data_IF_701727486433
#
_entry.id   IF_701727486433
#
_cell.length_a   1.000
_cell.length_b   1.000
_cell.length_c   1.000
_cell.angle_alpha   90.00
_cell.angle_beta   90.00
_cell.angle_gamma   90.00
#
_symmetry.space_group_name_H-M   'P 1'
#
loop_
_entity.id
_entity.type
_entity.pdbx_description
1 polymer ?
#
# COMPACT_ATOMS: atom_id res chain seq x y z
N UNK A 1 21.65 4.57 20.51
CA UNK A 1 20.60 4.74 19.35
C UNK A 1 19.19 3.53 19.49
N UNK A 2 19.02 2.57 19.92
CA UNK A 2 18.32 1.79 20.16
C UNK A 2 16.89 2.28 20.75
N UNK A 3 16.83 3.49 21.65
CA UNK A 3 15.85 4.14 21.79
C UNK A 3 15.08 5.22 21.03
N UNK A 4 15.83 5.05 19.44
CA UNK A 4 14.69 5.79 18.66
C UNK A 4 13.75 4.95 17.77
N UNK A 5 13.70 3.69 18.28
CA UNK A 5 12.62 2.82 17.94
C UNK A 5 11.33 3.21 17.87
N UNK A 6 11.38 3.50 18.78
CA UNK A 6 9.63 4.17 19.13
C UNK A 6 9.13 5.37 18.98
N UNK A 7 10.55 6.52 18.00
CA UNK A 7 10.16 7.59 17.47
C UNK A 7 9.47 7.55 15.93
N UNK A 8 8.35 8.02 16.15
CA UNK A 8 7.94 8.56 14.50
C UNK A 8 8.90 8.97 13.45
N UNK A 9 8.42 9.97 12.20
CA UNK A 9 9.21 10.54 11.41
C UNK A 9 9.38 11.94 12.25
N UNK A 10 8.13 12.22 12.30
CA UNK A 10 7.95 13.63 13.00
C UNK A 10 9.05 14.04 14.14
N UNK A 11 8.80 12.72 14.99
CA UNK A 11 9.54 12.99 16.48
C UNK A 11 11.03 13.09 15.74
N UNK A 12 11.64 11.96 14.95
CA UNK A 12 13.21 12.05 14.58
C UNK A 12 13.85 13.58 13.81
N UNK A 13 12.36 14.35 12.85
CA UNK A 13 12.68 15.67 12.28
C UNK A 13 12.93 16.71 13.95
N UNK A 14 12.48 16.42 14.55
CA UNK A 14 12.45 17.61 15.74
C UNK A 14 13.86 17.05 16.37
N UNK A 15 14.05 16.12 16.66
CA UNK A 15 15.47 15.59 17.39
C UNK A 15 16.81 15.95 16.55
N UNK A 16 16.47 16.06 15.55
CA UNK A 16 17.78 16.62 14.03
C UNK A 16 17.63 17.99 14.45
N UNK A 17 15.87 18.50 14.24
CA UNK A 17 16.16 20.14 14.16
C UNK A 17 17.39 20.75 15.93
N UNK A 18 16.85 19.85 16.81
CA UNK A 18 17.55 19.76 18.50
C UNK A 18 19.11 19.77 17.94
N UNK A 19 19.31 19.07 16.98
CA UNK A 19 20.86 18.80 17.41
C UNK A 19 21.30 17.42 18.03
N UNK A 20 20.33 16.57 18.44
CA UNK A 20 20.82 15.99 19.50
C UNK A 20 21.63 14.55 18.93
N UNK A 21 21.08 14.92 17.83
CA UNK A 21 21.92 13.48 16.58
C UNK A 21 21.94 14.10 15.32
N UNK A 22 23.15 13.64 14.60
CA UNK A 22 23.05 14.43 12.85
C UNK A 22 22.79 13.61 12.01
N UNK A 23 22.63 14.15 11.05
CA UNK A 23 21.91 13.38 9.85
C UNK A 23 22.60 12.11 9.07
N UNK A 24 23.79 12.47 9.42
CA UNK A 24 24.84 11.53 8.95
C UNK A 24 24.70 9.92 10.26
N UNK A 25 24.78 10.19 11.61
CA UNK A 25 24.55 9.16 12.30
C UNK A 25 23.37 8.38 12.19
N UNK A 26 22.07 9.27 11.86
CA UNK A 26 20.84 8.57 11.72
C UNK A 26 20.94 7.54 10.19
N UNK A 27 21.65 8.47 9.18
CA UNK A 27 21.46 7.27 8.19
C UNK A 27 22.29 6.25 8.75
N UNK A 28 23.28 5.96 9.26
CA UNK A 28 24.07 4.91 9.40
C UNK A 28 23.47 4.25 10.43
N UNK A 29 22.20 4.54 11.60
CA UNK A 29 21.72 4.04 12.37
C UNK A 29 20.61 2.94 11.43
N UNK A 30 20.12 3.46 10.44
CA UNK A 30 19.25 2.89 9.79
C UNK A 30 19.84 1.87 8.52
N UNK A 31 20.87 2.27 8.28
CA UNK A 31 21.66 1.46 7.18
C UNK A 31 21.83 -0.01 8.18
N UNK A 32 22.21 0.26 9.74
CA UNK A 32 22.53 -0.82 10.46
C UNK A 32 21.19 -1.62 10.14
N UNK A 33 19.79 -0.88 10.79
CA UNK A 33 18.44 -1.53 10.91
C UNK A 33 18.14 -2.37 10.15
N UNK A 34 18.47 -2.35 8.68
CA UNK A 34 18.21 -3.05 7.39
C UNK A 34 19.29 -4.00 7.36
N UNK A 35 20.75 -3.83 7.59
CA UNK A 35 21.39 -5.14 7.12
C UNK A 35 21.11 -5.87 8.62
N UNK A 36 20.37 -5.83 9.68
CA UNK A 36 20.26 -6.74 10.52
C UNK A 36 18.79 -7.45 9.98
N UNK A 37 17.76 -6.53 9.53
CA UNK A 37 16.43 -7.30 9.74
C UNK A 37 16.00 -7.45 8.48
N UNK A 38 16.42 -6.89 7.53
CA UNK A 38 16.72 -7.69 5.94
C UNK A 38 16.63 -9.24 5.55
N UNK A 39 17.73 -9.66 5.84
CA UNK A 39 18.50 -10.93 6.03
C UNK A 39 17.05 -11.98 6.27
N UNK A 40 16.36 -11.87 7.07
CA UNK A 40 15.46 -12.56 7.90
C UNK A 40 14.29 -12.57 7.08
N UNK A 41 13.68 -10.84 7.15
CA UNK A 41 12.30 -10.46 6.41
C UNK A 41 12.16 -10.23 4.97
N UNK A 42 13.29 -10.02 4.16
CA UNK A 42 13.31 -10.14 2.83
C UNK A 42 12.83 -8.61 2.24
N UNK A 43 12.58 -7.67 2.62
CA UNK A 43 11.98 -6.25 2.56
C UNK A 43 12.37 -5.35 1.29
N UNK A 44 13.94 -5.22 1.05
CA UNK A 44 14.39 -4.61 0.27
C UNK A 44 14.78 -5.03 -0.67
N UNK A 45 14.65 -4.56 -1.85
CA UNK A 45 15.25 -5.10 -3.43
C UNK A 45 16.94 -4.29 -3.44
N UNK A 46 17.19 -2.96 -3.80
CA UNK A 46 17.89 -2.11 -3.99
C UNK A 46 18.42 -1.24 -2.86
N UNK A 47 19.53 -1.18 -2.83
CA UNK A 47 20.16 -0.53 -1.61
C UNK A 47 20.64 1.24 -2.45
N UNK A 48 20.36 2.50 -1.96
CA UNK A 48 20.60 3.48 -2.20
C UNK A 48 22.02 4.37 -1.18
N UNK A 49 22.38 3.48 -0.11
CA UNK A 49 22.78 3.75 0.84
C UNK A 49 24.45 4.58 0.73
N UNK A 50 24.96 4.85 -0.23
CA UNK A 50 26.07 5.46 -0.70
C UNK A 50 25.66 6.96 -0.71
N UNK A 51 24.53 7.05 -2.21
CA UNK A 51 23.60 8.13 -2.51
C UNK A 51 23.01 8.47 -0.92
N UNK A 52 22.52 8.05 0.38
CA UNK A 52 21.73 8.66 0.91
C UNK A 52 23.03 8.83 2.21
N UNK A 53 24.19 8.63 2.19
CA UNK A 53 25.53 8.63 2.90
C UNK A 53 25.68 10.45 2.32
N UNK A 54 25.46 10.12 0.96
CA UNK A 54 26.40 11.67 0.40
C UNK A 54 24.98 13.41 0.46
N UNK A 55 24.26 12.67 0.62
CA UNK A 55 22.62 13.57 0.51
C UNK A 55 22.58 13.75 2.49
N UNK A 56 23.24 12.94 3.46
CA UNK A 56 22.93 13.44 4.82
C UNK A 56 22.68 15.11 5.48
N UNK A 57 24.10 15.23 4.74
CA UNK A 57 24.33 16.54 5.34
C UNK A 57 24.15 17.65 4.31
N UNK A 58 23.42 17.86 3.50
CA UNK A 58 23.18 18.70 2.42
C UNK A 58 21.51 18.64 2.13
N UNK A 59 20.66 17.91 3.16
CA UNK A 59 19.33 18.45 3.35
C UNK A 59 18.77 18.97 4.46
N UNK A 60 18.29 20.13 4.37
CA UNK A 60 18.05 21.40 4.98
C UNK A 60 17.48 20.90 6.75
N UNK A 61 17.73 21.09 7.86
CA UNK A 61 17.45 21.39 8.94
C UNK A 61 15.94 21.28 9.11
N UNK A 62 15.71 22.83 8.05
CA UNK A 62 14.22 23.39 8.60
C UNK A 62 12.95 22.64 7.87
N UNK A 63 13.74 22.02 6.63
CA UNK A 63 12.52 21.08 5.70
C UNK A 63 11.83 20.35 6.98
N UNK A 64 10.70 19.92 6.57
CA UNK A 64 9.69 19.07 7.61
C UNK A 64 9.46 17.92 8.10
N UNK A 65 10.77 17.25 7.20
CA UNK A 65 11.51 15.65 7.97
C UNK A 65 13.03 15.78 7.92
N UNK A 66 13.43 16.85 7.51
CA UNK A 66 14.92 17.10 8.02
C UNK A 66 15.96 16.39 8.04
N UNK A 67 16.09 14.85 6.94
CA UNK A 67 16.71 14.39 6.50
C UNK A 67 16.52 12.63 7.13
N UNK A 68 14.73 12.50 7.43
CA UNK A 68 14.83 11.57 8.50
C UNK A 68 14.83 10.58 7.10
N UNK A 69 15.19 9.28 7.02
CA UNK A 69 15.71 8.26 6.16
C UNK A 69 14.47 7.22 5.80
N UNK A 70 13.92 6.90 4.58
CA UNK A 70 12.58 6.26 4.36
C UNK A 70 13.11 4.97 2.94
N UNK A 71 12.36 4.12 3.11
CA UNK A 71 12.69 3.21 1.92
C UNK A 71 10.96 3.45 0.93
N UNK A 72 11.50 3.39 -0.45
CA UNK A 72 10.65 3.79 -1.79
C UNK A 72 10.37 2.49 -2.37
N UNK A 73 9.02 2.12 -2.61
CA UNK A 73 8.80 0.90 -3.28
C UNK A 73 9.25 0.74 -4.68
N UNK A 74 9.69 0.07 -5.00
CA UNK A 74 10.26 -0.75 -6.45
C UNK A 74 9.87 -0.78 -7.43
N UNK A 75 8.86 0.51 -7.72
CA UNK A 75 7.76 0.46 -8.47
C UNK A 75 7.40 1.92 -9.01
N UNK A 76 8.66 2.82 -8.60
CA UNK A 76 8.40 4.34 -8.99
C UNK A 76 9.90 4.74 -9.03
N UNK A 77 9.58 5.41 -10.49
CA UNK A 77 11.02 6.00 -11.23
C UNK A 77 11.75 7.11 -10.10
N UNK A 78 12.44 6.72 -9.66
CA UNK A 78 13.65 7.68 -8.80
C UNK A 78 15.02 7.66 -9.80
N UNK A 79 15.35 9.28 -9.85
CA UNK A 79 16.24 9.54 -11.41
C UNK A 79 17.79 8.68 -10.73
N UNK A 80 18.57 7.85 -10.91
CA UNK A 80 19.81 7.53 -11.19
C UNK A 80 19.93 6.22 -10.42
N UNK A 81 18.46 5.61 -9.81
CA UNK A 81 18.76 4.47 -9.00
C UNK A 81 17.70 3.22 -10.03
N UNK A 82 17.95 2.22 -9.63
CA UNK A 82 17.30 0.59 -10.53
C UNK A 82 15.87 0.78 -10.25
N UNK A 83 14.78 0.68 -10.67
CA UNK A 83 13.44 -0.09 -10.80
C UNK A 83 13.16 -1.18 -11.61
N UNK A 84 12.56 -2.28 -10.66
CA UNK A 84 13.16 -3.46 -11.41
C UNK A 84 11.67 -4.17 -11.43
N UNK A 85 10.58 -3.28 -10.65
CA UNK A 85 8.94 -3.97 -10.61
C UNK A 85 8.83 -5.71 -10.22
N UNK A 86 10.14 -6.51 -9.52
CA UNK A 86 10.35 -6.97 -8.65
C UNK A 86 10.69 -8.11 -10.26
N UNK A 87 10.85 -8.03 -11.16
CA UNK A 87 11.21 -8.29 -12.98
C UNK A 87 12.60 -8.73 -12.92
N UNK A 88 12.99 -9.45 -13.88
CA UNK A 88 13.94 -9.95 -14.15
C UNK A 88 14.16 -9.67 -15.70
N UNK A 89 12.97 -8.57 -16.40
CA UNK A 89 13.06 -8.09 -18.10
C UNK A 89 13.36 -6.79 -17.54
N UNK A 90 12.80 -5.90 -16.10
CA UNK A 90 13.50 -4.89 -15.52
C UNK A 90 14.17 -4.67 -14.87
N UNK A 91 15.51 -5.66 -14.55
CA UNK A 91 16.79 -5.18 -14.06
C UNK A 91 17.44 -4.22 -14.46
N UNK A 92 17.64 -3.97 -15.92
CA UNK A 92 18.53 -2.99 -16.25
C UNK A 92 17.92 -1.90 -16.45
N UNK A 93 16.78 -1.46 -15.83
CA UNK A 93 16.10 -0.36 -16.26
C UNK A 93 16.59 0.64 -14.97
N UNK A 94 17.10 1.63 -15.60
CA UNK A 94 17.48 2.84 -14.33
C UNK A 94 16.93 4.10 -15.23
N UNK A 95 16.02 4.67 -14.24
CA UNK A 95 15.06 5.94 -14.60
C UNK A 95 16.48 6.77 -14.94
N UNK A 96 16.47 8.21 -15.10
CA UNK A 96 17.25 9.17 -15.54
C UNK A 96 16.29 10.45 -15.25
N UNK A 97 15.62 10.54 -14.48
CA UNK A 97 14.37 11.40 -13.90
C UNK A 97 13.60 10.89 -12.73
N UNK A 98 13.30 11.55 -11.22
CA UNK A 98 12.31 11.11 -10.61
C UNK A 98 11.25 11.61 -11.09
N UNK A 99 10.07 10.98 -10.53
CA UNK A 99 8.65 11.77 -11.00
C UNK A 99 8.44 12.70 -10.05
N UNK A 100 7.04 13.31 -10.05
CA UNK A 100 6.84 14.33 -9.06
C UNK A 100 6.75 14.36 -8.01
N UNK A 101 5.72 12.84 -7.78
CA UNK A 101 5.77 12.56 -6.06
C UNK A 101 6.90 12.24 -5.46
N UNK A 102 8.44 11.73 -6.13
CA UNK A 102 9.39 11.62 -5.25
C UNK A 102 10.30 12.87 -5.55
N UNK A 103 9.96 13.90 -6.46
CA UNK A 103 10.42 14.94 -5.86
C UNK A 103 10.18 15.82 -4.74
N UNK A 104 8.88 15.68 -4.86
CA UNK A 104 7.99 16.32 -3.26
C UNK A 104 8.20 15.46 -2.41
N UNK A 105 8.83 14.32 -2.45
CA UNK A 105 9.20 13.22 -1.23
C UNK A 105 10.90 14.09 -1.11
N UNK A 106 11.61 14.16 -2.09
CA UNK A 106 12.87 14.85 -1.90
C UNK A 106 12.36 16.47 -1.11
N UNK A 107 11.48 17.36 -1.58
CA UNK A 107 11.43 18.44 -0.95
C UNK A 107 11.28 18.49 0.34
N UNK A 108 10.22 17.69 0.71
CA UNK A 108 10.40 17.52 1.81
C UNK A 108 11.28 16.89 3.22
N UNK A 109 11.95 16.53 2.80
CA UNK A 109 13.48 16.10 3.33
C UNK A 109 13.71 15.13 3.68
N UNK A 110 12.98 14.16 3.30
CA UNK A 110 13.38 12.73 3.23
C UNK A 110 14.33 12.43 2.76
N UNK A 111 15.12 11.50 3.16
CA UNK A 111 16.58 10.48 2.63
C UNK A 111 16.42 9.18 2.32
N UNK A 112 16.76 8.75 1.31
CA UNK A 112 16.08 7.28 0.47
C UNK A 112 16.99 6.94 0.81
N UNK A 113 17.01 5.88 1.32
CA UNK A 113 17.68 4.45 1.43
C UNK A 113 17.62 3.08 0.46
N UNK A 114 17.18 3.17 0.08
CA UNK A 114 17.03 2.19 -1.06
C UNK A 114 15.23 1.83 -0.90
N UNK A 115 14.99 0.59 -1.71
CA UNK A 115 13.91 0.40 -2.80
C UNK A 115 13.12 -0.72 -2.08
N UNK A 116 12.07 -1.32 -1.91
CA UNK A 116 11.40 -2.26 -0.92
C UNK A 116 10.68 -3.36 -2.11
N UNK A 117 10.93 -4.38 -1.66
CA UNK A 117 10.33 -5.48 -2.34
C UNK A 117 8.57 -5.29 -3.13
N UNK A 118 8.78 -6.28 -3.75
CA UNK A 118 7.21 -6.18 -4.62
C UNK A 118 7.03 -7.54 -5.18
N UNK A 119 5.80 -8.23 -5.54
CA UNK A 119 5.32 -9.46 -6.58
C UNK A 119 5.96 -8.62 -7.73
N UNK A 120 6.15 -9.07 -8.52
CA UNK A 120 6.38 -9.42 -10.00
C UNK A 120 5.67 -7.93 -10.63
N UNK A 121 5.83 -6.94 -11.33
CA UNK A 121 4.62 -6.34 -11.72
C UNK A 121 3.37 -5.87 -11.16
N UNK A 122 3.49 -6.08 -9.36
CA UNK A 122 2.18 -6.24 -8.89
C UNK A 122 0.78 -6.88 -9.30
N UNK A 123 1.37 -8.01 -10.04
CA UNK A 123 0.85 -8.75 -10.52
C UNK A 123 -0.02 -10.02 -9.53
N UNK A 124 0.50 -10.08 -8.39
CA UNK A 124 0.34 -11.36 -7.45
C UNK A 124 -0.18 -10.65 -6.18
N UNK A 125 -1.47 -11.64 -5.16
CA UNK A 125 -1.44 -11.33 -4.12
C UNK A 125 -1.06 -11.37 -3.21
N UNK A 126 0.87 -12.37 -3.30
CA UNK A 126 1.63 -12.37 -1.95
C UNK A 126 2.80 -11.27 -2.70
N UNK A 127 3.88 -10.72 -1.97
CA UNK A 127 4.90 -10.22 -2.21
C UNK A 127 5.78 -11.55 -2.12
N UNK A 128 5.85 -12.04 -3.44
CA UNK A 128 6.63 -13.11 -4.08
C UNK A 128 7.74 -12.59 -5.03
N UNK A 129 8.58 -12.81 -5.63
CA UNK A 129 9.12 -12.87 -7.31
C UNK A 129 10.12 -13.63 -7.01
N UNK A 130 10.62 -14.16 -8.78
CA UNK A 130 11.66 -14.68 -8.98
C UNK A 130 12.96 -14.09 -8.76
N UNK A 131 13.27 -12.75 -8.72
CA UNK A 131 14.43 -12.17 -8.71
C UNK A 131 15.09 -12.14 -6.94
N UNK A 132 14.17 -11.69 -6.24
CA UNK A 132 14.50 -11.32 -4.92
C UNK A 132 13.73 -12.45 -3.78
N UNK A 133 13.02 -13.08 -4.25
CA UNK A 133 12.05 -14.07 -3.07
C UNK A 133 10.68 -12.91 -2.46
N UNK A 134 10.33 -14.05 -1.57
CA UNK A 134 9.18 -13.49 -0.82
C UNK A 134 9.62 -13.30 0.61
N UNK A 135 9.13 -12.05 0.63
CA UNK A 135 9.07 -11.03 1.89
C UNK A 135 7.81 -11.52 2.91
N UNK A 136 8.41 -12.13 3.89
CA UNK A 136 7.80 -12.84 5.16
C UNK A 136 7.28 -11.92 6.18
N UNK A 137 6.32 -12.24 7.18
CA UNK A 137 5.51 -11.24 7.50
C UNK A 137 6.27 -11.04 9.52
N UNK A 138 6.75 -10.03 9.42
CA UNK A 138 7.20 -9.93 10.94
C UNK A 138 6.28 -10.64 11.95
N UNK A 139 4.95 -10.45 11.79
CA UNK A 139 4.23 -11.23 13.14
C UNK A 139 4.26 -12.53 13.12
N UNK A 140 4.56 -13.58 11.84
CA UNK A 140 4.64 -14.65 11.80
C UNK A 140 5.17 -14.95 10.70
N UNK A 141 6.63 -15.23 10.25
CA UNK A 141 7.73 -15.83 9.05
C UNK A 141 6.87 -16.53 8.05
N UNK A 142 5.97 -17.58 8.41
CA UNK A 142 5.09 -18.31 7.66
C UNK A 142 4.26 -17.83 6.75
N UNK A 143 3.72 -16.49 7.19
CA UNK A 143 2.43 -16.03 6.54
C UNK A 143 2.87 -14.82 5.71
N UNK A 144 2.15 -14.75 4.79
CA UNK A 144 2.37 -13.64 3.63
C UNK A 144 2.20 -12.26 4.34
N UNK A 145 2.28 -11.50 3.65
CA UNK A 145 2.19 -9.43 3.74
C UNK A 145 1.04 -9.61 2.56
N UNK A 146 0.43 -9.95 2.09
CA UNK A 146 -0.33 -9.54 0.53
C UNK A 146 0.70 -8.64 0.00
N UNK A 147 -0.07 -7.96 -0.88
CA UNK A 147 0.94 -7.10 -1.82
C UNK A 147 -0.32 -5.72 -2.44
N UNK A 148 0.76 -5.04 -2.83
CA UNK A 148 1.99 -4.94 -3.44
C UNK A 148 3.28 -4.06 -3.08
N UNK A 149 2.87 -3.43 -1.78
CA UNK A 149 3.83 -2.73 -0.94
C UNK A 149 4.23 -3.80 0.09
N UNK A 150 4.40 -4.95 0.05
CA UNK A 150 4.29 -5.91 0.97
C UNK A 150 6.13 -5.76 1.34
N UNK A 151 7.02 -5.32 1.02
CA UNK A 151 8.09 -4.77 1.00
C UNK A 151 8.43 -3.62 2.33
N UNK A 152 7.72 -2.57 1.90
CA UNK A 152 7.34 -1.02 2.47
C UNK A 152 6.45 -1.61 3.97
N UNK A 153 5.57 -2.41 3.72
CA UNK A 153 4.76 -2.43 4.85
C UNK A 153 5.55 -3.02 6.06
N UNK A 154 6.44 -3.92 5.80
CA UNK A 154 7.63 -4.51 6.80
C UNK A 154 8.15 -4.09 7.08
N UNK A 155 8.97 -3.52 6.40
CA UNK A 155 9.51 -2.28 6.80
C UNK A 155 9.77 -1.23 7.66
N UNK A 156 8.21 -1.19 8.09
CA UNK A 156 7.79 -0.06 8.46
C UNK A 156 7.36 -0.95 10.18
N UNK A 157 6.53 -1.90 9.61
CA UNK A 157 6.10 -3.03 11.30
C UNK A 157 7.23 -3.51 11.97
N UNK A 158 8.55 -3.70 11.33
CA UNK A 158 9.49 -4.11 12.01
C UNK A 158 10.41 -2.94 12.82
N UNK A 159 10.51 -1.55 12.36
CA UNK A 159 10.82 -0.65 13.03
C UNK A 159 12.06 -0.47 12.33
N UNK A 160 12.40 -0.86 10.70
CA UNK A 160 13.51 -0.11 10.14
C UNK A 160 13.28 1.06 9.94
N UNK A 161 12.83 1.72 9.32
CA UNK A 161 11.86 2.83 9.18
C UNK A 161 11.07 3.34 9.56
N UNK A 162 10.92 4.39 9.50
CA UNK A 162 9.61 5.19 10.56
C UNK A 162 8.35 5.25 9.40
N UNK A 163 8.42 5.46 8.34
CA UNK A 163 7.67 5.45 7.07
C UNK A 163 8.41 5.11 5.64
N UNK A 164 7.61 4.06 4.95
CA UNK A 164 8.13 4.04 3.71
C UNK A 164 6.76 4.38 2.65
N UNK A 165 7.36 4.19 1.38
CA UNK A 165 6.71 4.69 0.11
C UNK A 165 5.42 3.15 -0.36
N UNK A 166 4.55 3.60 -0.58
CA UNK A 166 3.64 2.32 -1.51
C UNK A 166 2.82 3.00 -2.43
N UNK A 167 2.64 1.97 -3.47
CA UNK A 167 1.38 2.85 -4.47
C UNK A 167 -0.01 1.49 -4.20
N UNK A 168 -1.21 2.11 -4.23
CA UNK A 168 -2.84 1.40 -4.26
C UNK A 168 -3.32 1.73 -5.47
N UNK A 169 -3.39 0.46 -6.66
CA UNK A 169 -3.98 0.31 -7.60
C UNK A 169 -4.97 -0.86 -7.65
N UNK A 170 -5.39 -1.79 -6.36
CA UNK A 170 -6.88 -2.34 -6.30
C UNK A 170 -6.29 -2.77 -4.25
N UNK A 171 -5.42 -2.22 -3.72
CA UNK A 171 -5.69 -2.33 -2.47
C UNK A 171 -3.98 -2.51 -2.17
N UNK A 172 -3.05 -2.50 -2.39
CA UNK A 172 -1.72 -1.98 -1.94
C UNK A 172 -1.27 -1.28 -1.19
N UNK A 173 -1.65 -0.07 -0.62
CA UNK A 173 -1.37 0.57 0.67
C UNK A 173 -2.66 0.38 1.68
N UNK A 174 -3.27 -0.55 1.44
CA UNK A 174 -4.11 -0.98 2.72
C UNK A 174 -3.89 -2.61 3.00
N UNK A 175 -3.96 -3.59 2.10
CA UNK A 175 -3.36 -4.74 2.14
C UNK A 175 -2.40 -5.57 2.65
N UNK A 176 -1.26 -4.57 3.03
CA UNK A 176 0.16 -4.68 3.82
C UNK A 176 0.23 -4.30 4.47
N UNK A 177 -0.86 -2.73 4.72
CA UNK A 177 -0.91 -2.80 6.29
C UNK A 177 -1.87 -3.73 7.02
N UNK A 178 -2.96 -3.85 6.76
CA UNK A 178 -3.82 -4.91 7.85
C UNK A 178 -2.95 -5.93 7.87
N UNK A 179 -2.00 -6.83 7.23
CA UNK A 179 -1.32 -7.84 7.78
C UNK A 179 0.06 -8.15 8.46
N UNK A 180 0.35 -6.25 8.73
CA UNK A 180 1.56 -6.20 9.52
C UNK A 180 1.37 -5.03 10.45
N UNK A 181 -0.43 -4.80 11.07
CA UNK A 181 -0.50 -3.87 11.81
C UNK A 181 0.45 -2.16 11.57
N UNK A 182 0.36 -2.20 10.55
CA UNK A 182 0.57 -0.37 10.19
C UNK A 182 -0.49 0.90 9.67
N UNK A 183 -0.73 1.56 9.96
CA UNK A 183 -1.76 2.45 9.45
C UNK A 183 -1.53 2.74 7.94
N UNK A 184 -2.42 2.49 6.81
CA UNK A 184 -2.40 2.63 5.20
C UNK A 184 -3.80 3.58 4.69
N UNK A 185 -3.09 4.44 4.15
CA UNK A 185 -3.89 5.06 3.69
C UNK A 185 -4.10 5.01 1.94
N UNK A 186 -5.00 4.94 1.30
CA UNK A 186 -4.98 5.34 -0.02
C UNK A 186 -6.41 6.57 -0.38
N UNK A 187 -5.06 7.57 -0.95
CA UNK A 187 -5.89 8.98 -1.17
C UNK A 187 -6.46 8.64 -2.01
N UNK A 188 -7.94 9.81 -2.34
CA UNK A 188 -8.42 10.20 -3.98
C UNK A 188 -8.08 10.00 -4.69
N UNK A 189 -8.21 9.67 -6.13
CA UNK A 189 -8.05 9.63 -7.50
C UNK A 189 -7.54 11.17 -7.60
N UNK A 190 -6.50 10.86 -8.07
CA UNK A 190 -5.88 12.25 -8.67
C UNK A 190 -5.37 12.95 -7.37
N UNK A 191 -5.68 13.06 -5.87
CA UNK A 191 -5.43 13.51 -5.21
C UNK A 191 -3.87 14.14 -4.60
N UNK A 192 -2.70 12.57 -5.00
CA UNK A 192 -1.62 12.81 -4.80
C UNK A 192 -0.79 13.93 -6.34
N UNK A 193 0.70 14.60 -5.93
CA UNK A 193 1.34 14.64 -7.40
C UNK A 193 1.30 12.97 -7.74
N UNK A 194 1.87 13.13 -9.44
CA UNK A 194 2.20 12.15 -10.02
C UNK A 194 3.16 11.09 -10.41
N UNK A 195 2.62 9.68 -10.16
CA UNK A 195 3.74 8.71 -9.99
C UNK A 195 4.23 8.08 -11.19
N UNK A 196 3.73 8.57 -12.60
CA UNK A 196 4.38 8.39 -14.00
C UNK A 196 4.83 9.34 -14.34
N UNK A 197 5.60 8.35 -15.10
CA UNK A 197 6.68 9.58 -16.09
C UNK A 197 6.21 10.43 -17.26
N UNK A 198 5.65 10.27 -16.88
CA UNK A 198 4.63 11.17 -18.51
C UNK A 198 3.66 12.33 -17.37
N UNK A 199 3.57 12.04 -16.03
CA UNK A 199 3.38 13.18 -15.19
C UNK A 199 1.49 12.85 -15.53
N UNK A 200 0.81 11.89 -16.26
CA UNK A 200 -0.08 11.54 -16.15
C UNK A 200 -0.53 10.80 -14.69
N UNK A 201 -2.17 11.15 -14.30
CA UNK A 201 -2.68 9.64 -13.42
C UNK A 201 -2.96 8.84 -14.16
N UNK A 202 -2.73 7.80 -13.45
CA UNK A 202 -3.61 6.10 -13.26
C UNK A 202 -4.78 5.96 -13.00
N UNK A 203 -5.69 5.78 -13.79
CA UNK A 203 -6.94 5.46 -13.33
C UNK A 203 -7.64 4.91 -12.03
N UNK A 204 -6.41 3.92 -11.37
CA UNK A 204 -6.44 3.19 -10.61
C UNK A 204 -5.84 3.55 -9.60
N UNK A 205 -4.41 4.12 -9.70
CA UNK A 205 -3.29 4.11 -8.91
C UNK A 205 -3.42 5.45 -8.24
N UNK A 206 -2.72 5.35 -7.48
CA UNK A 206 -2.11 6.39 -6.12
C UNK A 206 -1.28 6.38 -5.59
N UNK A 207 -0.44 7.07 -4.94
CA UNK A 207 0.57 7.11 -4.43
C UNK A 207 0.69 7.17 -2.74
N UNK A 208 1.32 6.90 -1.53
CA UNK A 208 0.93 7.61 -0.39
C UNK A 208 2.52 6.75 0.86
N UNK A 209 2.59 7.59 1.68
CA UNK A 209 3.09 6.50 2.45
C UNK A 209 3.00 6.22 3.44
N UNK A 210 2.96 5.05 3.98
CA UNK A 210 2.74 4.44 5.35
C UNK A 210 3.66 4.25 6.41
N UNK A 211 2.66 4.28 7.86
CA UNK A 211 3.55 4.65 8.75
C UNK A 211 3.05 4.04 9.52
N UNK A 212 3.67 4.29 10.94
CA UNK A 212 3.00 3.64 12.37
C UNK A 212 2.26 4.56 12.77
N UNK A 213 2.54 5.68 13.06
CA UNK A 213 0.93 7.15 13.36
C UNK A 213 0.84 7.57 12.49
N UNK A 214 -0.68 8.48 12.68
CA UNK A 214 -1.34 9.18 11.99
C UNK A 214 -0.68 10.19 11.55
N UNK A 215 -0.21 10.71 12.63
CA UNK A 215 0.79 11.96 12.16
C UNK A 215 1.61 11.88 11.40
N UNK A 216 2.58 10.83 11.29
CA UNK A 216 3.26 11.28 9.85
C UNK A 216 2.40 10.96 8.38
N UNK A 217 1.58 9.92 8.83
CA UNK A 217 0.87 10.03 7.07
C UNK A 217 0.42 11.42 6.92
N UNK A 218 -0.65 11.83 7.51
CA UNK A 218 -1.10 13.46 7.18
C UNK A 218 0.12 14.37 7.36
N UNK A 219 1.37 14.17 7.49
CA UNK A 219 2.19 15.33 6.75
C UNK A 219 2.53 15.07 6.36
N UNK A 220 2.92 13.72 5.62
CA UNK A 220 3.51 13.57 4.35
C UNK A 220 2.23 13.32 3.20
N UNK A 221 1.23 13.12 3.25
CA UNK A 221 0.05 13.76 3.02
C UNK A 221 0.37 14.87 2.28
N UNK A 222 0.07 15.91 3.24
CA UNK A 222 -0.08 17.37 2.83
C UNK A 222 1.22 18.13 2.06
N UNK A 223 2.43 17.20 2.41
CA UNK A 223 3.43 17.63 1.14
C UNK A 223 3.71 16.91 -0.12
N UNK A 224 2.86 16.21 -0.20
CA UNK A 224 2.82 15.50 -1.46
C UNK A 224 1.63 15.46 -2.11
N UNK A 225 0.99 15.78 -1.89
CA UNK A 225 -0.96 16.19 -2.29
C UNK A 225 -0.02 17.34 -3.58
N UNK A 226 -1.07 16.93 -4.79
CA UNK A 226 -1.21 17.84 -5.73
C UNK A 226 -1.58 19.28 -5.39
N UNK A 227 -1.20 20.30 -5.99
CA UNK A 227 -1.36 21.51 -5.75
C UNK A 227 -2.14 22.62 -6.39
N UNK A 228 -2.45 21.40 -7.42
CA UNK A 228 -3.34 22.54 -8.91
C UNK A 228 -4.79 22.43 -8.59
N UNK A 229 -5.65 21.96 -7.63
CA UNK A 229 -6.78 21.67 -7.26
C UNK A 229 -7.55 21.33 -8.20
N UNK A 230 -7.19 20.59 -9.07
CA UNK A 230 -7.47 19.32 -9.83
C UNK A 230 -7.65 18.09 -9.74
N UNK A 231 -8.98 17.01 -9.33
CA UNK A 231 -10.49 17.72 -9.08
C UNK A 231 -10.76 18.04 -7.91
N UNK A 232 -9.67 18.39 -6.87
CA UNK A 232 -10.37 19.13 -5.40
C UNK A 232 -9.36 20.16 -4.89
N UNK A 233 -10.02 21.00 -4.30
CA UNK A 233 -8.87 22.07 -3.39
C UNK A 233 -7.64 21.11 -3.21
N UNK A 234 -6.22 21.63 -2.44
CA UNK A 234 -5.69 20.61 -1.38
C UNK A 234 -6.43 20.94 0.14
N UNK A 235 -6.23 19.64 0.79
CA UNK A 235 -6.77 19.32 2.30
C UNK A 235 -5.79 19.86 2.91
N UNK A 236 -4.57 20.40 3.02
CA UNK A 236 -3.37 20.42 3.56
C UNK A 236 -3.22 19.71 4.81
N UNK A 237 -2.31 20.25 5.19
CA UNK A 237 -1.94 19.58 6.90
C UNK A 237 -3.11 19.32 8.02
N UNK A 238 -3.44 18.15 8.31
CA UNK A 238 -4.31 17.64 9.22
C UNK A 238 -3.84 17.29 10.51
N UNK A 239 -4.25 18.00 11.17
CA UNK A 239 -3.27 17.74 12.96
C UNK A 239 -3.81 17.24 14.57
N UNK A 240 -5.23 16.57 13.64
CA UNK A 240 -6.09 16.10 14.78
C UNK A 240 -7.64 15.66 14.29
N UNK A 241 -8.16 15.02 15.04
CA UNK A 241 -9.53 14.10 15.31
C UNK A 241 -10.89 15.96 15.00
N UNK A 242 -12.20 15.20 14.78
CA UNK A 242 -12.90 16.29 14.04
C UNK A 242 -14.25 16.09 15.32
N UNK A 243 -14.69 16.96 15.72
CA UNK A 243 -15.75 16.58 17.02
C UNK A 243 -16.82 16.41 16.00
N UNK A 244 -17.09 15.93 14.75
CA UNK A 244 -18.15 15.80 14.08
C UNK A 244 -18.35 14.65 14.28
N UNK A 245 -19.36 13.77 14.12
CA UNK A 245 -20.19 12.23 14.77
C UNK A 245 -20.84 12.14 12.99
N UNK A 246 -20.23 10.85 12.77
CA UNK A 246 -20.57 10.36 12.04
C UNK A 246 -21.40 9.52 11.20
N UNK A 247 -22.31 9.05 10.73
CA UNK A 247 -22.88 7.88 9.97
C UNK A 247 -22.34 7.17 9.28
N UNK A 248 -21.99 5.51 10.19
CA UNK A 248 -21.33 5.12 9.19
C UNK A 248 -22.38 3.51 9.03
N UNK A 249 -21.98 3.18 7.66
CA UNK A 249 -22.64 1.74 7.43
C UNK A 249 -21.59 0.41 7.68
N UNK A 250 -21.61 -0.42 8.26
CA UNK A 250 -20.73 -1.09 8.54
C UNK A 250 -20.96 -2.34 7.49
N UNK A 251 -20.12 -3.16 6.88
CA UNK A 251 -20.15 -4.59 6.36
C UNK A 251 -19.96 -5.69 6.82
N UNK A 252 -19.87 -6.59 7.06
CA UNK A 252 -18.88 -7.85 7.47
C UNK A 252 -18.65 -8.68 6.80
N UNK A 253 -19.76 -8.78 5.72
CA UNK A 253 -19.59 -10.22 4.31
C UNK A 253 -20.49 -9.22 3.08
N UNK A 254 -20.42 -10.19 2.15
CA UNK A 254 -20.85 -9.79 0.61
C UNK A 254 -21.77 -11.41 0.05
N UNK A 255 -21.16 -12.13 0.90
CA UNK A 255 -21.38 -13.50 0.50
C UNK A 255 -20.76 -14.26 -0.70
N UNK A 256 -20.25 -13.35 -1.18
CA UNK A 256 -19.42 -13.48 -2.57
C UNK A 256 -18.22 -14.19 -3.15
N UNK A 257 -17.96 -15.08 -3.95
CA UNK A 257 -16.22 -15.22 -4.01
C UNK A 257 -15.81 -16.36 -3.55
N UNK A 258 -15.89 -15.60 -1.80
CA UNK A 258 -15.58 -16.26 -0.69
C UNK A 258 -16.14 -15.95 0.43
N UNK A 259 -16.41 -16.61 1.41
CA UNK A 259 -17.51 -16.26 2.68
C UNK A 259 -16.16 -15.30 3.30
N UNK A 260 -16.76 -14.11 3.96
CA UNK A 260 -15.39 -13.18 5.25
C UNK A 260 -15.53 -14.36 6.32
N UNK A 261 -14.02 -14.81 6.80
CA UNK A 261 -13.86 -15.46 7.84
C UNK A 261 -14.86 -15.05 8.71
N UNK A 262 -15.25 -15.77 9.83
CA UNK A 262 -16.07 -15.44 11.27
C UNK A 262 -15.22 -14.25 12.24
N UNK A 263 -14.08 -15.02 12.28
CA UNK A 263 -12.87 -13.80 13.11
C UNK A 263 -12.89 -12.54 12.29
N UNK A 264 -12.47 -12.32 11.20
CA UNK A 264 -12.57 -11.03 10.40
C UNK A 264 -13.81 -10.36 10.38
N UNK A 265 -14.90 -10.89 10.50
CA UNK A 265 -16.75 -10.00 10.54
C UNK A 265 -16.77 -9.76 12.04
N UNK A 266 -16.16 -10.34 12.89
CA UNK A 266 -16.33 -10.16 14.37
C UNK A 266 -15.30 -9.09 14.87
N UNK A 267 -14.14 -8.73 13.76
CA UNK A 267 -13.35 -8.49 14.33
C UNK A 267 -13.74 -6.33 13.73
N UNK A 268 -14.74 -6.58 12.66
CA UNK A 268 -15.30 -5.47 12.16
C UNK A 268 -16.66 -5.01 13.49
N UNK A 269 -16.97 -6.14 13.99
CA UNK A 269 -17.88 -5.90 14.55
C UNK A 269 -17.50 -5.14 15.89
N UNK A 270 -16.55 -5.49 16.41
CA UNK A 270 -16.03 -4.91 17.19
C UNK A 270 -15.40 -3.23 17.54
N UNK A 271 -14.74 -3.22 16.00
CA UNK A 271 -14.51 -1.64 15.82
C UNK A 271 -15.99 -0.75 15.48
N UNK A 272 -16.63 -1.54 15.08
CA UNK A 272 -18.56 -0.87 15.06
C UNK A 272 -19.02 -0.49 16.69
N UNK A 273 -18.61 -1.29 17.83
CA UNK A 273 -19.18 -0.69 18.63
C UNK A 273 -17.82 -0.17 19.26
N UNK A 274 -16.43 0.31 19.04
CA UNK A 274 -15.67 1.10 19.13
C UNK A 274 -16.33 2.64 18.50
N UNK A 275 -16.38 2.81 17.39
CA UNK A 275 -17.55 3.77 16.92
C UNK A 275 -18.12 4.21 17.39
N UNK A 276 -19.65 3.31 17.77
CA UNK A 276 -21.19 4.02 18.66
C UNK A 276 -20.59 4.55 20.14
N UNK A 277 -19.54 4.08 20.48
CA UNK A 277 -18.70 4.58 21.96
C UNK A 277 -18.30 5.51 21.80
N UNK A 278 -17.56 6.08 20.90
CA UNK A 278 -17.16 7.47 20.15
C UNK A 278 -18.30 8.02 20.08
N UNK A 279 -19.32 7.62 20.28
CA UNK A 279 -20.86 8.43 19.41
C UNK A 279 -20.99 8.81 18.02
N UNK A 280 -20.60 7.98 17.27
CA UNK A 280 -20.60 7.83 15.67
C UNK A 280 -21.97 7.05 15.62
N UNK A 281 -22.76 7.26 14.99
CA UNK A 281 -24.06 5.89 14.22
C UNK A 281 -23.52 5.21 13.59
N UNK A 282 -23.84 3.53 13.92
CA UNK A 282 -23.45 2.52 13.01
C UNK A 282 -24.62 1.43 12.66
N UNK A 283 -24.88 1.43 11.52
CA UNK A 283 -25.37 0.58 11.20
C UNK A 283 -24.79 -0.53 9.94
N UNK A 284 -25.87 -1.52 9.80
CA UNK A 284 -25.49 -2.97 9.01
C UNK A 284 -26.03 -2.46 7.52
N UNK A 285 -25.48 -2.43 6.29
CA UNK A 285 -25.27 -2.45 5.33
C UNK A 285 -24.73 -3.10 4.47
N UNK A 286 -25.35 -3.95 3.31
CA UNK A 286 -24.86 -4.77 1.99
C UNK A 286 -23.60 -4.04 1.48
N UNK A 287 -22.93 -4.63 0.57
CA UNK A 287 -21.84 -4.28 -0.25
C UNK A 287 -22.51 -3.84 -1.21
N UNK A 288 -22.18 -2.82 -1.73
CA UNK A 288 -22.97 -2.15 -2.99
C UNK A 288 -22.63 -2.63 -4.34
N UNK A 289 -21.12 -3.26 -4.58
CA UNK A 289 -20.57 -4.36 -5.37
C UNK A 289 -20.92 -5.70 -6.08
N UNK A 290 -21.08 -6.44 -6.74
CA UNK A 290 -20.53 -7.65 -7.15
C UNK A 290 -19.89 -8.24 -7.29
N UNK A 291 -18.87 -8.89 -6.54
CA UNK A 291 -18.20 -8.97 -6.43
C UNK A 291 -17.51 -9.89 -7.66
N UNK A 292 -18.39 -11.11 -8.40
CA UNK A 292 -18.23 -11.66 -9.21
C UNK A 292 -17.49 -10.98 -10.48
N UNK A 293 -19.16 -9.74 -10.33
CA UNK A 293 -18.69 -9.02 -12.31
C UNK A 293 -17.83 -7.95 -11.73
N UNK A 294 -17.29 -7.62 -10.51
CA UNK A 294 -16.21 -6.88 -10.34
C UNK A 294 -14.46 -7.78 -10.89
N UNK A 295 -14.55 -8.87 -10.24
CA UNK A 295 -13.33 -9.82 -10.98
C UNK A 295 -13.62 -9.87 -12.10
N UNK A 296 -14.47 -10.08 -12.72
CA UNK A 296 -14.76 -10.35 -14.58
C UNK A 296 -14.12 -9.07 -15.34
N UNK A 297 -14.80 -8.02 -14.83
CA UNK A 297 -14.52 -6.56 -15.00
C UNK A 297 -12.83 -6.42 -14.90
N UNK A 298 -12.33 -6.58 -13.73
CA UNK A 298 -11.00 -6.54 -13.55
C UNK A 298 -10.12 -7.41 -14.34
N UNK A 299 -10.70 -8.21 -14.39
CA UNK A 299 -9.61 -9.27 -15.39
C UNK A 299 -9.52 -8.87 -17.21
N UNK A 300 -10.63 -8.25 -17.48
CA UNK A 300 -10.90 -7.54 -18.56
C UNK A 300 -10.04 -6.48 -18.80
N UNK A 301 -9.75 -5.23 -18.03
CA UNK A 301 -9.49 -4.32 -17.49
C UNK A 301 -7.89 -4.54 -17.95
N UNK A 302 -7.34 -5.25 -17.08
CA UNK A 302 -6.19 -5.86 -17.27
C UNK A 302 -5.44 -6.37 -18.54
N UNK A 303 -6.52 -7.26 -19.28
CA UNK A 303 -6.34 -7.86 -20.64
C UNK A 303 -5.86 -6.38 -21.60
N UNK A 304 -6.36 -5.28 -21.53
CA UNK A 304 -6.14 -4.55 -22.30
C UNK A 304 -5.04 -3.70 -22.12
N UNK A 305 -4.20 -4.16 -21.22
CA UNK A 305 -3.41 -3.38 -20.71
C UNK A 305 -1.66 -4.12 -21.15
N UNK A 306 -2.14 -5.95 -21.29
CA UNK A 306 -0.68 -6.06 -21.56
C UNK A 306 -0.31 -6.84 -22.43
N UNK A 307 -0.72 -6.08 -23.93
CA UNK A 307 -0.48 -6.97 -25.36
C UNK A 307 0.59 -5.87 -25.91
N UNK A 308 1.07 -4.33 -25.12
CA UNK A 308 2.51 -3.99 -25.14
C UNK A 308 3.30 -4.87 -24.79
N UNK A 309 2.92 -5.29 -23.21
CA UNK A 309 3.99 -5.95 -22.52
C UNK A 309 4.68 -7.32 -23.14
N UNK A 310 3.61 -7.83 -23.55
CA UNK A 310 4.40 -9.14 -24.42
C UNK A 310 4.76 -9.00 -25.43
N UNK A 311 4.89 -7.49 -26.31
CA UNK A 311 5.64 -7.69 -27.48
C UNK A 311 7.30 -7.42 -27.16
N UNK A 312 6.97 -6.41 -26.14
CA UNK A 312 8.43 -6.01 -25.54
C UNK A 312 9.58 -7.01 -25.08
N UNK A 313 8.42 -7.61 -24.35
CA UNK A 313 9.20 -9.34 -23.71
C UNK A 313 9.95 -10.38 -24.87
N UNK A 314 9.13 -10.46 -25.83
CA UNK A 314 9.47 -11.30 -27.18
C UNK A 314 9.99 -10.47 -27.81
N UNK A 315 10.40 -9.27 -27.89
CA UNK A 315 11.12 -8.54 -28.74
C UNK A 315 13.15 -8.57 -28.28
N UNK A 316 12.63 -8.45 -26.49
CA UNK A 316 13.98 -8.67 -25.75
C UNK A 316 14.55 -9.74 -25.78
N UNK A 317 13.89 -10.77 -25.94
CA UNK A 317 14.16 -11.90 -25.46
C UNK A 317 14.84 -12.80 -27.11
N UNK A 318 13.78 -12.34 -27.69
CA UNK A 318 14.02 -12.96 -29.57
C UNK A 318 13.21 -15.00 -29.06
N UNK A 319 12.33 -14.78 -28.17
CA UNK A 319 11.29 -15.69 -28.08
C UNK A 319 10.13 -15.85 -27.25
N UNK A 320 8.91 -16.45 -27.96
CA UNK A 320 7.56 -16.42 -27.73
C UNK A 320 7.82 -16.23 -25.84
N UNK A 321 6.63 -15.95 -25.63
CA UNK A 321 6.60 -15.13 -24.20
C UNK A 321 6.75 -16.19 -23.09
N UNK A 322 6.09 -17.54 -23.22
CA UNK A 322 6.01 -18.25 -21.87
C UNK A 322 7.95 -19.66 -22.18
N UNK A 323 8.75 -18.71 -23.16
CA UNK A 323 9.92 -19.51 -23.64
C UNK A 323 11.35 -18.14 -22.89
N UNK A 324 10.54 -17.32 -22.99
CA UNK A 324 11.03 -15.88 -22.56
C UNK A 324 12.54 -15.75 -21.41
N UNK A 325 11.85 -16.39 -20.18
CA UNK A 325 12.88 -16.82 -19.26
C UNK A 325 12.73 -14.98 -18.68
N UNK A 326 12.09 -14.18 -18.72
CA UNK A 326 12.28 -12.68 -18.46
C UNK A 326 11.07 -12.58 -17.44
N UNK A 327 9.75 -12.97 -17.84
CA UNK A 327 8.90 -13.23 -16.23
C UNK A 327 8.77 -14.27 -15.45
N UNK A 328 7.82 -14.17 -14.53
CA UNK A 328 7.70 -15.36 -13.54
C UNK A 328 6.32 -16.14 -14.44
N UNK A 329 5.93 -17.51 -14.29
CA UNK A 329 5.61 -18.45 -15.03
C UNK A 329 3.75 -17.91 -14.78
N UNK A 330 3.38 -17.32 -13.73
CA UNK A 330 2.28 -16.71 -13.52
C UNK A 330 1.74 -15.59 -14.33
N UNK A 331 2.67 -14.55 -14.05
CA UNK A 331 2.71 -13.35 -15.09
C UNK A 331 2.77 -13.50 -16.92
N UNK A 332 3.37 -14.63 -16.98
CA UNK A 332 3.69 -14.96 -18.88
C UNK A 332 2.39 -15.95 -19.09
N UNK A 333 1.71 -16.54 -18.57
CA UNK A 333 0.81 -17.33 -18.55
C UNK A 333 -0.34 -16.47 -18.45
N UNK A 334 -0.71 -15.49 -17.27
CA UNK A 334 -1.92 -14.71 -17.01
C UNK A 334 -2.10 -13.70 -18.52
N UNK A 335 -1.03 -13.22 -18.79
CA UNK A 335 -0.65 -12.27 -20.38
C UNK A 335 -0.69 -12.95 -21.56
N UNK A 336 -0.52 -13.85 -21.48
CA UNK A 336 -1.13 -15.51 -22.24
C UNK A 336 -2.48 -15.31 -22.50
N UNK A 337 -2.87 -15.37 -21.56
CA UNK A 337 -4.69 -15.73 -21.38
C UNK A 337 -5.40 -14.36 -21.31
N UNK A 338 -4.88 -12.93 -20.97
CA UNK A 338 -5.27 -12.31 -21.02
C UNK A 338 -5.57 -11.47 -22.86
N UNK A 339 -4.56 -12.03 -23.49
CA UNK A 339 -4.17 -11.70 -24.99
C UNK A 339 -5.48 -11.99 -25.42
N UNK A 340 -6.41 -13.14 -25.69
CA UNK A 340 -7.13 -13.73 -25.76
C UNK A 340 -8.59 -12.92 -25.85
N UNK A 341 -8.50 -11.90 -24.82
CA UNK A 341 -9.84 -11.38 -24.31
C UNK A 341 -10.13 -10.01 -25.95
N UNK A 342 -11.64 -10.16 -26.33
CA UNK A 342 -11.78 -9.17 -27.10
C UNK A 342 -11.64 -7.80 -26.92
N UNK A 343 -11.75 -6.95 -27.78
CA UNK A 343 -11.80 -5.23 -27.64
C UNK A 343 -13.18 -5.27 -27.23
N UNK A 344 -14.04 -5.72 -27.58
CA UNK A 344 -16.14 -5.77 -27.18
C UNK A 344 -15.44 -5.78 -25.57
N UNK A 345 -14.99 -7.07 -25.12
CA UNK A 345 -15.34 -7.58 -24.20
C UNK A 345 -14.19 -6.81 -22.91
N UNK A 346 -13.37 -6.02 -22.97
CA UNK A 346 -12.73 -4.82 -22.57
C UNK A 346 -13.34 -4.07 -22.60
N UNK A 347 -14.37 -3.12 -23.51
CA UNK A 347 -14.73 -2.37 -23.32
C UNK A 347 -16.52 -2.00 -22.61
N UNK A 348 -16.68 -3.38 -22.15
CA UNK A 348 -18.02 -3.85 -21.36
C UNK A 348 -16.99 -4.09 -20.07
N UNK A 349 -15.89 -4.12 -19.79
CA UNK A 349 -15.42 -4.41 -18.47
C UNK A 349 -14.88 -2.71 -17.72
N UNK A 350 -14.32 -2.05 -18.78
CA UNK A 350 -14.47 -0.57 -18.61
C UNK A 350 -15.49 0.26 -18.00
N UNK A 351 -16.88 -0.32 -18.83
CA UNK A 351 -17.90 0.39 -18.47
C UNK A 351 -18.55 0.19 -17.38
N UNK A 352 -18.23 -0.88 -16.91
CA UNK A 352 -18.69 -1.49 -15.69
C UNK A 352 -17.67 -0.73 -14.50
N UNK A 353 -16.70 -0.64 -14.72
CA UNK A 353 -15.38 0.02 -13.35
C UNK A 353 -15.70 0.97 -13.74
N UNK A 354 -16.34 1.64 -14.42
CA UNK A 354 -16.57 3.70 -14.61
C UNK A 354 -17.81 3.43 -13.71
N UNK A 355 -18.94 2.79 -13.85
CA UNK A 355 -20.24 2.87 -13.29
C UNK A 355 -19.94 3.26 -11.92
N UNK A 356 -18.64 2.00 -11.08
CA UNK A 356 -18.49 2.39 -9.34
C UNK A 356 -18.59 3.53 -9.62
N UNK A 357 -18.38 4.80 -10.15
CA UNK A 357 -18.25 6.29 -9.24
C UNK A 357 -19.63 6.42 -8.93
N UNK A 358 -20.57 6.51 -9.59
CA UNK A 358 -22.47 6.61 -9.28
C UNK A 358 -22.99 5.49 -8.27
N UNK A 359 -22.22 4.54 -8.53
CA UNK A 359 -22.33 3.40 -6.91
C UNK A 359 -21.95 4.25 -5.78
N UNK A 360 -20.85 4.29 -5.71
CA UNK A 360 -20.58 5.02 -4.33
C UNK A 360 -20.95 6.15 -4.22
N UNK A 361 -21.04 7.37 -5.35
CA UNK A 361 -21.73 8.46 -4.97
C UNK A 361 -23.18 8.55 -4.17
N UNK A 362 -23.69 7.45 -4.65
CA UNK A 362 -25.31 7.39 -3.86
C UNK A 362 -25.06 6.65 -2.53
N UNK A 363 -24.10 5.56 -2.61
CA UNK A 363 -23.88 4.97 -1.24
C UNK A 363 -23.52 6.25 0.18
N UNK A 364 -22.84 7.32 -0.59
CA UNK A 364 -22.38 8.17 0.64
C UNK A 364 -23.22 9.36 0.40
N UNK A 365 -24.37 9.42 -0.05
CA UNK A 365 -25.47 9.95 0.64
C UNK A 365 -26.31 9.58 1.63
N UNK A 366 -26.22 8.33 1.92
CA UNK A 366 -26.57 8.01 3.15
C UNK A 366 -25.61 7.60 4.21
N UNK A 367 -24.67 7.64 3.98
CA UNK A 367 -23.29 7.02 5.09
C UNK A 367 -22.24 8.30 4.82
N UNK A 368 -21.75 9.00 5.62
CA UNK A 368 -20.08 9.91 5.72
C UNK A 368 -19.06 8.89 5.30
N UNK A 369 -19.10 7.73 6.00
CA UNK A 369 -17.69 6.70 5.99
C UNK A 369 -18.79 5.06 6.15
N UNK A 370 -17.93 4.15 5.05
CA UNK A 370 -18.22 2.68 5.45
C UNK A 370 -17.01 2.13 6.14
N UNK A 371 -17.58 1.31 6.82
CA UNK A 371 -16.62 0.15 7.19
C UNK A 371 -16.80 -1.24 7.24
N UNK A 372 -15.52 -1.53 6.62
CA UNK A 372 -15.52 -3.16 6.00
C UNK A 372 -14.25 -3.82 6.38
N UNK A 373 -13.95 -5.43 6.08
CA UNK A 373 -12.95 -5.68 6.00
C UNK A 373 -12.23 -4.90 4.82
N UNK A 374 -10.90 -5.31 5.32
CA UNK A 374 -9.58 -4.80 4.28
C UNK A 374 -9.43 -6.36 3.13
N UNK A 375 -9.28 -7.32 4.23
CA UNK A 375 -9.58 -8.14 2.57
C UNK A 375 -10.49 -9.37 3.64
N UNK A 376 -11.18 -10.37 3.33
CA UNK A 376 -12.27 -11.09 3.49
C UNK A 376 -11.57 -12.58 4.51
N UNK A 377 -10.34 -12.29 4.86
CA UNK A 377 -9.24 -13.71 5.38
C UNK A 377 -8.02 -13.02 6.05
N UNK A 378 -7.75 -13.20 6.68
CA UNK A 378 -6.39 -13.11 7.45
C UNK A 378 -5.43 -12.96 6.60
N UNK A 379 -4.19 -12.69 6.83
CA UNK A 379 -2.92 -12.90 5.30
C UNK A 379 -2.69 -14.27 5.39
N UNK A 380 -2.81 -15.31 3.98
CA UNK A 380 -2.74 -16.79 3.65
C UNK A 380 -1.20 -17.22 3.96
N UNK A 381 -0.70 -18.24 4.56
CA UNK A 381 0.32 -18.65 4.38
C UNK A 381 1.20 -18.33 3.09
N UNK A 382 2.78 -17.93 3.83
CA UNK A 382 3.22 -17.38 2.48
C UNK A 382 3.61 -18.27 0.71
N UNK A 383 3.69 -19.65 1.08
CA UNK A 383 3.94 -20.49 -0.33
C UNK A 383 2.39 -21.11 -0.07
N UNK A 384 1.59 -20.58 -0.04
CA UNK A 384 0.17 -20.98 -0.33
C UNK A 384 -0.03 -21.07 -1.93
N UNK A 385 0.39 -19.86 -2.37
CA UNK A 385 0.66 -20.01 -4.07
C UNK A 385 1.51 -19.24 -4.03
N UNK A 386 2.59 -19.47 -5.58
CA UNK A 386 3.83 -19.07 -5.37
C UNK A 386 4.08 -18.69 -7.28
N UNK A 387 4.41 -17.43 -7.46
CA UNK A 387 4.97 -17.26 -8.99
C UNK A 387 5.23 -17.95 -10.15
N UNK A 388 5.68 -19.54 -10.09
CA UNK A 388 5.97 -20.11 -10.56
C UNK A 388 4.77 -21.43 -10.87
N UNK A 389 3.94 -21.10 -10.63
CA UNK A 389 2.64 -21.48 -11.02
C UNK A 389 1.86 -20.89 -12.20
N UNK A 390 1.13 -21.75 -13.27
CA UNK A 390 0.71 -21.00 -14.09
C UNK A 390 -1.06 -20.25 -13.83
N UNK A 391 -1.24 -19.37 -14.26
CA UNK A 391 -2.00 -18.70 -13.96
C UNK A 391 -3.37 -20.11 -14.65
N UNK A 392 -4.52 -19.75 -14.11
CA UNK A 392 -5.78 -20.16 -13.66
C UNK A 392 -6.90 -19.52 -13.47
N UNK A 393 -8.31 -20.61 -13.57
CA UNK A 393 -9.35 -19.18 -13.30
C UNK A 393 -9.29 -19.50 -12.03
N UNK A 394 -9.14 -20.62 -11.28
CA UNK A 394 -8.87 -21.02 -9.95
C UNK A 394 -7.99 -19.85 -8.98
N UNK A 395 -7.01 -19.70 -9.31
CA UNK A 395 -5.91 -18.71 -8.62
C UNK A 395 -6.41 -17.17 -9.25
N UNK A 396 -6.94 -16.98 -10.13
CA UNK A 396 -7.61 -15.51 -10.73
C UNK A 396 -8.88 -15.38 -9.77
N UNK A 397 -9.42 -16.48 -9.14
CA UNK A 397 -10.59 -16.38 -8.42
C UNK A 397 -10.18 -16.23 -6.62
N UNK A 398 -8.76 -16.71 -6.63
CA UNK A 398 -8.35 -16.84 -5.31
C UNK A 398 -7.76 -15.16 -5.39
N UNK A 399 -7.22 -14.58 -6.34
CA UNK A 399 -6.65 -13.27 -6.09
C UNK A 399 -8.29 -12.01 -5.92
N UNK A 400 -9.05 -12.52 -7.07
CA UNK A 400 -9.97 -11.44 -7.34
C UNK A 400 -10.90 -11.58 -5.40
N UNK A 401 -11.04 -13.04 -4.75
CA UNK A 401 -11.72 -12.85 -3.82
C UNK A 401 -10.72 -12.06 -2.60
N UNK A 402 -9.70 -11.73 -2.72
CA UNK A 402 -8.96 -11.04 -1.30
C UNK A 402 -9.24 -9.85 -1.97
N UNK A 403 -9.59 -9.19 -3.19
CA UNK A 403 -9.41 -8.09 -3.57
C UNK A 403 -10.77 -7.37 -3.88
N UNK A 404 -11.54 -8.27 -2.95
CA UNK A 404 -13.16 -7.63 -2.87
C UNK A 404 -13.58 -6.68 -2.86
N UNK A 405 -13.33 -6.17 -1.70
CA UNK A 405 -13.21 -4.76 -0.44
C UNK A 405 -12.68 -4.27 -1.10
N UNK A 406 -11.13 -4.15 -1.76
CA UNK A 406 -10.21 -2.76 -1.70
C UNK A 406 -10.18 -2.61 -3.43
N UNK A 407 -10.38 -3.59 -4.45
CA UNK A 407 -10.33 -3.23 -5.76
C UNK A 407 -11.45 -1.89 -6.32
N UNK A 408 -12.59 -2.22 -6.40
CA UNK A 408 -13.60 -1.15 -6.24
C UNK A 408 -13.44 0.11 -5.95
N UNK A 409 -12.81 0.28 -4.60
CA UNK A 409 -12.72 1.73 -4.30
C UNK A 409 -11.67 2.33 -4.77
N UNK A 410 -10.18 1.76 -5.54
CA UNK A 410 -10.11 2.16 -6.72
C UNK A 410 -10.63 2.64 -8.00
N UNK A 411 -11.29 1.96 -8.33
CA UNK A 411 -11.74 2.46 -9.72
C UNK A 411 -13.27 3.67 -9.19
N UNK A 412 -14.04 3.81 -8.48
CA UNK A 412 -14.75 4.35 -8.04
C UNK A 412 -14.11 6.12 -7.35
N UNK A 413 -12.91 5.88 -6.97
CA UNK A 413 -11.90 7.06 -7.23
C UNK A 413 -12.06 7.61 -5.50
N UNK A 414 -12.71 6.53 -4.74
CA UNK A 414 -13.15 6.76 -3.79
C UNK A 414 -11.59 7.25 -2.41
N UNK A 415 -11.70 7.91 -1.54
CA UNK A 415 -10.54 7.42 -0.49
C UNK A 415 -10.59 6.36 0.52
N UNK A 416 -9.71 5.84 0.76
CA UNK A 416 -9.77 4.55 2.12
C UNK A 416 -8.41 4.38 3.17
N UNK A 417 -8.94 3.73 3.91
CA UNK A 417 -7.90 3.72 5.04
C UNK A 417 -7.75 2.34 5.74
N UNK A 418 -6.79 1.65 5.60
CA UNK A 418 -6.60 0.35 6.72
C UNK A 418 -6.15 0.64 7.74
N UNK A 419 -6.70 0.96 9.24
CA UNK A 419 -6.30 0.82 10.90
C UNK A 419 -6.28 -0.69 11.19
N UNK A 420 -5.17 -0.62 12.17
CA UNK A 420 -4.72 -1.88 12.69
C UNK A 420 -5.35 -2.05 14.09
N UNK A 421 -6.88 -2.18 13.91
CA UNK A 421 -7.31 -2.18 15.33
C UNK A 421 -7.63 -3.70 15.81
N UNK A 422 -7.12 -4.76 15.30
CA UNK A 422 -7.52 -5.76 15.83
C UNK A 422 -6.91 -7.08 15.38
N UNK A 423 -6.33 -8.13 15.55
CA UNK A 423 -5.40 -8.72 15.53
C UNK A 423 -5.98 -10.76 15.70
N UNK A 424 -5.67 -11.51 14.92
CA UNK A 424 -5.98 -13.02 14.89
C UNK A 424 -5.59 -13.45 16.22
N UNK A 425 -6.60 -14.28 16.80
CA UNK A 425 -6.64 -14.64 18.24
C UNK A 425 -5.67 -16.15 18.16
N UNK A 426 -5.86 -16.94 16.70
CA UNK A 426 -5.44 -18.08 16.96
C UNK A 426 -3.70 -17.45 16.15
N UNK A 427 -3.67 -16.27 15.19
CA UNK A 427 -2.41 -16.50 14.56
C UNK A 427 -1.70 -15.45 15.16
N UNK A 428 -1.95 -14.51 15.93
CA UNK A 428 -1.50 -13.02 16.21
C UNK A 428 -1.12 -11.93 15.15
N UNK A 429 -1.82 -12.33 13.96
CA UNK A 429 -1.61 -11.86 12.57
C UNK A 429 -2.73 -10.40 12.94
N UNK A 430 -1.91 -9.10 12.44
CA UNK A 430 -3.08 -8.05 12.33
C UNK A 430 -4.42 -8.40 11.25
N UNK A 431 -5.34 -7.75 11.74
CA UNK A 431 -6.87 -7.55 10.96
C UNK A 431 -6.86 -6.28 10.89
N UNK A 432 -7.03 -5.71 9.98
CA UNK A 432 -7.31 -4.65 9.59
C UNK A 432 -8.25 -3.72 9.22
N UNK A 433 -9.07 -2.63 9.84
CA UNK A 433 -10.39 -2.12 9.58
C UNK A 433 -9.84 -1.42 8.41
N UNK A 434 -11.26 -1.57 7.01
CA UNK A 434 -11.09 -0.76 6.08
C UNK A 434 -12.40 0.45 6.57
N UNK A 435 -12.11 1.35 6.20
CA UNK A 435 -12.22 2.80 6.63
C UNK A 435 -12.48 3.76 4.52
N UNK A 436 -13.86 3.80 4.89
CA UNK A 436 -13.92 3.98 2.50
C UNK A 436 -14.98 5.47 2.70
N UNK A 437 -14.42 6.76 2.56
CA UNK A 437 -15.01 7.96 2.47
C UNK A 437 -15.34 8.72 0.74
N UNK A 438 -16.15 9.31 0.47
CA UNK A 438 -16.78 9.70 -0.40
C UNK A 438 -15.24 10.14 -1.26
N UNK A 439 -15.41 9.98 -2.35
CA UNK A 439 -14.14 11.18 -3.32
C UNK A 439 -14.01 12.43 -3.03
N UNK A 440 -12.90 12.43 -2.79
CA UNK A 440 -12.43 13.85 -1.80
C UNK A 440 -12.94 14.05 -0.67
N UNK A 441 -12.57 13.40 -0.08
CA UNK A 441 -13.36 13.05 1.68
C UNK A 441 -11.97 12.86 2.61
N UNK A 442 -11.03 13.14 1.68
CA UNK A 442 -9.43 12.32 1.97
C UNK A 442 -9.46 13.07 3.84
N UNK A 443 -9.92 14.33 3.80
CA UNK A 443 -9.89 15.29 5.73
C UNK A 443 -10.59 14.49 6.66
N UNK A 444 -11.45 13.74 5.67
CA UNK A 444 -12.42 12.95 6.89
C UNK A 444 -12.01 11.83 7.43
N UNK A 445 -11.15 10.85 6.19
CA UNK A 445 -10.55 9.90 6.88
C UNK A 445 -9.29 9.69 7.67
N UNK A 446 -8.49 10.77 7.50
CA UNK A 446 -7.51 11.39 8.68
C UNK A 446 -7.91 12.36 9.68
N UNK A 447 -9.22 12.77 9.68
CA UNK A 447 -9.72 13.39 11.37
C UNK A 447 -10.23 12.28 12.09
N UNK A 448 -10.96 10.71 11.66
CA UNK A 448 -11.05 9.78 12.01
C UNK A 448 -10.02 8.70 12.49
N UNK A 449 -9.07 8.70 11.83
CA UNK A 449 -8.01 7.91 12.30
C UNK A 449 -7.12 8.85 13.23
N UNK A 450 -7.06 9.69 13.67
CA UNK A 450 -6.54 10.23 14.87
C UNK A 450 -7.21 10.20 15.89
N UNK A 451 -8.68 10.34 15.97
CA UNK A 451 -9.81 10.22 16.67
C UNK A 451 -9.73 8.10 17.05
N UNK A 452 -9.54 7.07 16.66
CA UNK A 452 -9.28 6.29 16.58
C UNK A 452 -7.93 5.73 17.02
N UNK A 453 -6.91 6.27 16.78
CA UNK A 453 -5.81 6.31 17.47
C UNK A 453 -5.58 6.41 18.81
N UNK A 454 -6.16 7.77 19.10
CA UNK A 454 -6.09 8.21 20.48
C UNK A 454 -7.66 7.47 21.29
N UNK A 455 -8.38 7.10 20.88
CA UNK A 455 -9.25 6.34 21.58
C UNK A 455 -8.45 4.38 21.79
N UNK A 456 -7.76 3.90 20.46
CA UNK A 456 -7.09 2.53 20.66
C UNK A 456 -5.93 2.62 19.90
N UNK A 457 -4.53 3.51 20.58
CA UNK A 457 -3.57 3.30 20.19
C UNK A 457 -3.01 1.78 20.02
N UNK A 458 -2.01 1.82 18.75
CA UNK A 458 -1.28 0.73 17.98
C UNK A 458 -0.01 0.98 18.17
N UNK A 459 0.37 2.56 17.97
CA UNK A 459 1.71 2.68 17.59
C UNK A 459 3.03 1.75 18.11
N UNK A 460 2.35 0.76 19.77
CA UNK A 460 3.10 0.64 20.81
C UNK A 460 3.22 -1.22 20.77
N UNK A 461 2.55 -1.34 19.73
CA UNK A 461 2.30 -3.14 19.67
C UNK A 461 2.96 -3.45 18.60
N UNK A 462 4.05 -3.79 18.79
CA UNK A 462 5.24 -4.44 18.08
C UNK A 462 5.28 -5.85 17.65
N UNK A 463 5.74 -6.01 16.37
CA UNK A 463 5.72 -7.70 15.63
C UNK A 463 6.55 -8.37 16.84
N UNK A 464 6.72 -9.48 17.05
CA UNK A 464 7.73 -10.17 17.48
C UNK A 464 8.84 -10.07 16.85
N UNK A 465 9.38 -10.54 15.39
CA UNK A 465 10.39 -10.05 14.45
C UNK A 465 10.76 -8.98 14.08
N UNK A 466 10.44 -8.14 15.54
CA UNK A 466 10.78 -6.16 14.91
C UNK A 466 11.99 -6.11 15.66
N UNK A 467 12.49 -4.98 15.40
CA UNK A 467 13.77 -4.45 16.00
C UNK A 467 13.49 -3.93 17.37
N UNK A 468 12.37 -3.89 17.84
CA UNK A 468 11.66 -3.74 19.19
C UNK A 468 12.69 -5.14 20.28
N UNK A 469 12.69 -6.08 19.78
CA UNK A 469 12.88 -7.69 20.42
C UNK A 469 14.24 -7.60 19.82
N UNK A 470 14.73 -7.59 18.65
CA UNK A 470 15.88 -7.85 18.07
C UNK A 470 16.91 -6.93 18.29
N UNK A 471 17.92 -6.87 18.89
CA UNK A 471 18.96 -5.66 19.10
C UNK A 471 20.02 -5.61 17.63
N UNK A 472 20.30 -3.97 17.71
CA UNK A 472 20.89 -3.92 16.47
C UNK A 472 22.40 -3.59 16.90
#
# INVERSE_FOLDING_TARGET
MDELIDEDATGLAERLRAREFTQAELVETFIRRIEVMNPALNFMTNSAFDRARSKADTIPLDAPFAGVPILMKDMIDIGGLPRTDGSRFMLKNVPERSVEYVEAVEAAGFNILGQTNVPEMASFIITNNDVFGATKNPWNPDYSVFSSSGGSAVAVAAGVVPMAHGTDGAGSNRLPPSATGIFGMKPSRRRMRSGEADGRHDVAKTNQMLSRTVRDSALAFSLTESLSGDPFPPVGHITGPSDRRLKVGLIVDDGKLIATDPEVSEAQRKVALLLENLGHEVEETPWPVDANEMADAYAKFFGGKVGALKTAVEAASGKPLMESGLLTRFLASNIESSAAISPEDIAKGRTFLDELVPVFADVFRKYDVLLAPVAPVVAPPLYEHTPDELFSDELSQYVAARLKFTSPINFAGCPAMSVPLSWSADLGIPIGSHFIAAEGQDRLLYELAYELEEARPWRNIWAPFSLKYVPV
#
